data_IF_530346007222
#
_entry.id   IF_530346007222
#
_cell.length_a   1.000
_cell.length_b   1.000
_cell.length_c   1.000
_cell.angle_alpha   90.00
_cell.angle_beta   90.00
_cell.angle_gamma   90.00
#
_symmetry.space_group_name_H-M   'P 1'
#
loop_
_entity.id
_entity.type
_entity.pdbx_description
1 polymer ?
#
# COMPACT_ATOMS: atom_id res chain seq x y z
N UNK A 1 -26.47 66.53 5.07
CA UNK A 1 -26.81 66.46 6.65
C UNK A 1 -27.33 65.12 6.64
N UNK A 2 -26.79 65.03 7.68
CA UNK A 2 -26.47 63.37 9.08
C UNK A 2 -25.81 62.01 8.77
N UNK A 3 -24.64 62.45 9.24
CA UNK A 3 -23.69 60.90 10.09
C UNK A 3 -25.06 60.14 10.75
N UNK A 4 -24.61 59.35 11.58
CA UNK A 4 -24.77 58.41 12.47
C UNK A 4 -25.40 57.33 11.91
N UNK A 5 -24.85 55.99 12.52
CA UNK A 5 -24.19 55.58 13.51
C UNK A 5 -23.05 54.19 13.20
N UNK A 6 -22.39 53.79 13.47
CA UNK A 6 -22.22 52.90 15.06
C UNK A 6 -20.77 52.75 14.97
N UNK A 7 -19.92 52.33 16.42
CA UNK A 7 -18.07 52.64 16.42
C UNK A 7 -18.27 50.62 16.24
N UNK A 8 -16.64 50.25 17.01
CA UNK A 8 -16.01 49.86 16.53
C UNK A 8 -15.66 48.31 16.89
N UNK A 9 -14.53 47.77 16.54
CA UNK A 9 -14.03 46.67 17.34
C UNK A 9 -12.36 46.61 16.40
N UNK A 10 -11.31 47.37 17.30
CA UNK A 10 -9.90 46.47 16.82
C UNK A 10 -10.07 45.50 17.52
N UNK A 11 -9.69 44.25 17.45
CA UNK A 11 -9.58 42.99 18.12
C UNK A 11 -8.14 42.29 17.12
N UNK A 12 -7.05 42.19 17.52
CA UNK A 12 -6.02 41.35 18.18
C UNK A 12 -5.37 40.74 16.56
N UNK A 13 -3.65 40.50 17.18
CA UNK A 13 -3.15 39.94 16.14
C UNK A 13 -3.57 38.24 16.08
N UNK A 14 -2.90 38.02 14.63
CA UNK A 14 -2.30 36.99 14.10
C UNK A 14 -2.55 35.04 14.95
N UNK A 15 -1.62 34.02 14.86
CA UNK A 15 -1.80 34.28 12.83
C UNK A 15 -2.19 32.82 12.78
N UNK A 16 -2.27 31.88 11.21
CA UNK A 16 -3.10 30.92 10.43
C UNK A 16 -2.62 30.10 11.66
N UNK A 17 -3.87 29.40 12.17
CA UNK A 17 -3.61 28.27 12.74
C UNK A 17 -3.45 26.95 11.76
N UNK A 18 -2.43 26.19 12.19
CA UNK A 18 -1.21 25.15 11.49
C UNK A 18 -2.33 23.89 12.02
N UNK A 19 -2.90 23.29 11.29
CA UNK A 19 -4.07 21.81 11.67
C UNK A 19 -3.01 21.17 11.30
N UNK A 20 -2.69 20.11 12.11
CA UNK A 20 -1.31 19.13 11.55
C UNK A 20 -2.36 18.03 10.79
N UNK A 21 -1.00 17.52 9.63
CA UNK A 21 -1.33 16.28 9.12
C UNK A 21 -1.40 15.49 10.49
N UNK A 22 -2.38 14.03 10.14
CA UNK A 22 -2.31 13.10 10.88
C UNK A 22 -1.39 12.42 10.48
N UNK A 23 -0.16 11.68 11.76
CA UNK A 23 0.97 11.57 11.76
C UNK A 23 0.49 9.99 12.30
N UNK A 24 0.89 8.77 11.43
CA UNK A 24 1.64 7.56 12.03
C UNK A 24 1.03 7.32 12.67
N UNK A 25 0.22 5.92 12.66
CA UNK A 25 -0.02 4.68 13.62
C UNK A 25 0.86 3.54 12.66
N UNK A 26 1.61 3.31 11.65
CA UNK A 26 2.33 2.37 11.51
C UNK A 26 3.69 2.18 11.87
N UNK A 27 3.79 1.48 13.28
CA UNK A 27 4.64 0.99 13.80
C UNK A 27 5.53 0.18 12.40
N UNK A 28 6.95 1.30 12.19
CA UNK A 28 8.03 -0.18 11.32
C UNK A 28 8.06 -1.28 12.21
N UNK A 29 7.36 -1.92 12.01
CA UNK A 29 8.25 -3.52 12.22
C UNK A 29 9.39 -3.42 11.88
N UNK A 30 10.57 -3.81 12.98
CA UNK A 30 11.92 -3.82 12.74
C UNK A 30 12.10 -5.09 11.67
N UNK A 31 12.91 -4.06 10.61
CA UNK A 31 13.36 -5.06 9.30
C UNK A 31 14.54 -5.66 9.89
N UNK A 32 13.82 -7.34 9.73
CA UNK A 32 15.10 -8.44 9.90
C UNK A 32 16.58 -7.97 9.40
N UNK A 33 17.48 -7.28 9.94
CA UNK A 33 18.78 -7.60 9.27
C UNK A 33 18.86 -8.69 8.76
N UNK A 34 19.28 -8.75 7.48
CA UNK A 34 20.27 -9.87 6.51
C UNK A 34 19.55 -11.24 6.49
N UNK A 35 17.70 -11.39 5.46
CA UNK A 35 17.44 -12.32 5.44
C UNK A 35 16.53 -12.09 3.93
N UNK A 36 15.37 -13.27 4.16
CA UNK A 36 14.68 -13.21 3.03
C UNK A 36 13.16 -12.35 3.27
N UNK A 37 12.70 -11.75 2.52
CA UNK A 37 11.62 -10.42 2.76
C UNK A 37 10.71 -10.82 1.20
N UNK A 38 9.41 -10.83 1.92
CA UNK A 38 8.38 -10.54 0.85
C UNK A 38 7.52 -10.05 1.07
N UNK A 39 7.06 -9.52 0.05
CA UNK A 39 5.58 -8.72 0.26
C UNK A 39 4.44 -9.31 0.12
N UNK A 40 3.09 -8.95 0.86
CA UNK A 40 1.86 -9.30 0.88
C UNK A 40 0.90 -8.86 1.05
N UNK A 41 -0.33 -9.11 0.69
CA UNK A 41 -1.17 -8.50 0.48
C UNK A 41 -1.95 -8.61 1.94
N UNK A 42 -2.51 -7.50 2.22
CA UNK A 42 -3.26 -7.01 3.96
C UNK A 42 -4.61 -8.11 3.94
N UNK A 43 -4.69 -8.47 5.01
CA UNK A 43 -5.73 -9.44 5.88
C UNK A 43 -6.94 -7.93 5.39
N UNK A 44 -6.75 -6.64 5.95
CA UNK A 44 -8.10 -5.79 5.98
C UNK A 44 -8.11 -5.09 4.23
N UNK A 45 -7.24 -5.54 3.59
CA UNK A 45 -7.27 -5.21 2.02
C UNK A 45 -8.70 -4.94 1.16
N UNK A 46 -9.45 -4.76 1.07
CA UNK A 46 -10.69 -4.71 -0.28
C UNK A 46 -10.00 -5.72 -1.08
N UNK A 47 -10.94 -6.16 -1.91
CA UNK A 47 -11.05 -7.21 -2.92
C UNK A 47 -10.69 -5.95 -3.93
N UNK A 48 -11.59 -4.81 -4.32
CA UNK A 48 -11.47 -4.06 -5.05
C UNK A 48 -9.98 -3.41 -4.75
N UNK A 49 -9.54 -2.77 -4.14
CA UNK A 49 -8.26 -2.78 -3.96
C UNK A 49 -6.71 -3.27 -4.14
N UNK A 50 -7.17 -4.60 -4.07
CA UNK A 50 -6.78 -5.68 -4.39
C UNK A 50 -6.62 -5.88 -6.13
N UNK A 51 -7.44 -5.83 -7.00
CA UNK A 51 -7.93 -6.05 -8.39
C UNK A 51 -7.33 -4.99 -8.62
N UNK A 52 -7.25 -3.66 -8.44
CA UNK A 52 -6.72 -2.36 -8.82
C UNK A 52 -5.04 -2.62 -8.76
N UNK A 53 -4.76 -3.16 -7.61
CA UNK A 53 -3.17 -3.43 -7.13
C UNK A 53 -2.71 -4.39 -8.71
N UNK A 54 -3.64 -5.43 -8.88
CA UNK A 54 -3.02 -6.43 -9.53
C UNK A 54 -2.88 -5.72 -11.02
N UNK A 55 -4.28 -4.97 -11.49
CA UNK A 55 -4.26 -4.37 -12.80
C UNK A 55 -3.14 -3.64 -13.08
N UNK A 56 -3.09 -2.92 -12.18
CA UNK A 56 -1.93 -1.72 -12.45
C UNK A 56 -0.50 -2.18 -12.17
N UNK A 57 -0.39 -3.54 -11.55
CA UNK A 57 1.46 -4.08 -11.81
C UNK A 57 1.27 -5.15 -13.13
N UNK A 58 0.47 -5.50 -13.45
CA UNK A 58 0.32 -6.27 -14.85
C UNK A 58 0.51 -5.21 -15.79
N UNK A 59 -0.28 -3.45 -15.88
CA UNK A 59 -0.37 -3.11 -17.08
C UNK A 59 1.09 -2.39 -17.12
N UNK A 60 1.45 -1.80 -15.66
CA UNK A 60 2.24 -0.34 -15.88
C UNK A 60 3.54 -0.86 -14.87
N UNK A 61 2.99 -1.92 -14.19
CA UNK A 61 4.18 -2.36 -12.89
C UNK A 61 5.30 -3.48 -13.64
N UNK A 62 4.67 -3.83 -14.81
CA UNK A 62 6.07 -4.54 -15.05
C UNK A 62 6.40 -6.02 -14.94
N UNK A 63 5.13 -6.40 -14.09
CA UNK A 63 4.78 -7.92 -13.34
C UNK A 63 4.56 -8.52 -14.95
N UNK A 64 5.27 -9.88 -14.54
CA UNK A 64 4.62 -11.17 -14.84
C UNK A 64 3.29 -11.71 -14.05
N UNK A 65 1.98 -11.64 -14.92
CA UNK A 65 1.17 -12.03 -14.30
C UNK A 65 0.62 -13.20 -14.76
N UNK A 66 1.53 -14.20 -15.35
CA UNK A 66 0.78 -15.66 -16.45
C UNK A 66 0.63 -16.34 -15.59
N UNK A 67 1.13 -16.18 -14.41
CA UNK A 67 1.66 -17.14 -12.93
C UNK A 67 -0.33 -17.26 -12.24
N UNK A 68 -0.47 -16.64 -11.97
CA UNK A 68 -1.69 -16.31 -11.30
C UNK A 68 -3.22 -15.96 -12.25
N UNK A 69 -3.21 -15.97 -13.50
CA UNK A 69 -3.82 -16.32 -14.39
C UNK A 69 -4.84 -17.75 -14.49
N UNK A 70 -5.90 -18.08 -14.84
CA UNK A 70 -6.57 -19.55 -14.66
C UNK A 70 -5.76 -20.40 -15.39
N UNK A 71 -5.02 -20.93 -14.96
CA UNK A 71 -4.25 -22.27 -15.09
C UNK A 71 -2.68 -22.48 -14.31
N UNK A 72 -3.07 -21.16 -13.92
CA UNK A 72 -1.69 -20.37 -13.61
C UNK A 72 -1.25 -21.65 -12.03
N UNK A 73 0.24 -21.41 -11.83
CA UNK A 73 0.85 -22.57 -10.30
C UNK A 73 -0.14 -21.40 -9.20
N UNK A 74 -0.24 -20.04 -9.19
CA UNK A 74 -0.76 -19.41 -8.24
C UNK A 74 -1.91 -18.70 -8.39
N UNK A 75 -3.02 -19.57 -9.33
CA UNK A 75 -4.54 -19.23 -9.29
C UNK A 75 -5.47 -19.59 -7.96
N UNK A 76 -4.43 -20.48 -8.05
CA UNK A 76 -5.81 -20.89 -6.68
C UNK A 76 -4.66 -20.62 -5.64
N UNK A 77 -5.62 -20.61 -4.32
CA UNK A 77 -7.25 -20.27 -4.03
C UNK A 77 -7.24 -19.11 -4.97
N UNK A 78 -8.42 -19.19 -5.79
CA UNK A 78 -8.83 -17.89 -6.58
C UNK A 78 -9.72 -16.62 -6.14
N UNK A 79 -8.41 -16.07 -5.13
CA UNK A 79 -9.20 -15.01 -4.59
C UNK A 79 -8.02 -13.92 -4.93
N UNK A 80 -8.84 -12.70 -5.10
CA UNK A 80 -7.92 -11.10 -5.09
C UNK A 80 -6.66 -11.18 -4.09
N UNK A 81 -6.94 -11.29 -2.79
CA UNK A 81 -5.62 -11.90 -1.97
C UNK A 81 -4.49 -12.82 -3.02
N UNK A 82 -4.84 -13.73 -2.88
CA UNK A 82 -3.47 -15.06 -3.18
C UNK A 82 -3.43 -14.45 -4.41
N UNK A 83 -3.52 -13.65 -5.49
CA UNK A 83 -3.15 -13.27 -6.61
C UNK A 83 -2.32 -12.00 -6.29
N UNK A 84 -3.00 -10.82 -5.52
CA UNK A 84 -2.33 -9.79 -5.54
C UNK A 84 -1.33 -10.15 -4.57
N UNK A 85 -1.42 -10.45 -3.49
CA UNK A 85 0.11 -11.23 -3.03
C UNK A 85 1.14 -11.59 -4.10
N UNK A 86 0.79 -12.72 -4.50
CA UNK A 86 2.14 -13.07 -5.60
C UNK A 86 2.28 -11.69 -6.50
N UNK A 87 1.61 -10.92 -7.00
CA UNK A 87 2.25 -9.95 -8.22
C UNK A 87 2.81 -9.06 -7.21
N UNK A 88 2.32 -8.39 -6.03
CA UNK A 88 2.68 -7.13 -5.04
C UNK A 88 4.04 -7.71 -4.56
N UNK A 89 4.64 -8.83 -4.63
CA UNK A 89 5.74 -9.43 -4.35
C UNK A 89 6.43 -9.44 -5.61
N UNK A 90 6.06 -9.84 -6.76
CA UNK A 90 7.17 -9.73 -7.77
C UNK A 90 7.36 -8.74 -7.98
N UNK A 91 6.29 -7.29 -7.73
CA UNK A 91 7.22 -5.81 -8.09
C UNK A 91 7.73 -5.61 -6.82
N UNK A 92 7.56 -5.87 -5.81
CA UNK A 92 8.24 -5.50 -4.59
C UNK A 92 9.93 -6.06 -4.64
N UNK A 93 9.58 -7.36 -5.40
CA UNK A 93 11.54 -7.58 -5.95
C UNK A 93 11.91 -7.10 -6.84
N UNK A 94 11.38 -6.73 -7.92
CA UNK A 94 11.67 -6.15 -9.22
C UNK A 94 12.06 -4.74 -9.07
N UNK A 95 11.70 -4.01 -8.11
CA UNK A 95 11.90 -2.73 -7.74
C UNK A 95 12.69 -2.46 -6.62
N UNK A 96 13.74 -3.58 -6.17
CA UNK A 96 14.94 -3.69 -5.06
C UNK A 96 14.20 -3.40 -3.68
N UNK A 97 13.45 -4.27 -3.28
CA UNK A 97 12.81 -4.44 -1.68
C UNK A 97 12.85 -3.17 -0.93
N UNK A 98 12.44 -2.48 -1.41
CA UNK A 98 12.39 -1.24 -0.85
C UNK A 98 10.93 -1.24 0.02
N UNK A 99 10.35 -0.74 1.45
CA UNK A 99 9.41 -0.96 1.71
C UNK A 99 8.67 0.06 0.91
N UNK A 100 8.78 1.03 0.75
CA UNK A 100 7.58 1.73 -0.14
C UNK A 100 7.22 1.65 -1.53
N UNK A 101 7.83 0.47 -2.01
CA UNK A 101 7.31 -0.61 -3.20
C UNK A 101 6.19 -1.46 -2.79
N UNK A 102 6.47 -2.08 -1.48
CA UNK A 102 5.13 -3.09 -1.22
C UNK A 102 4.07 -2.37 -0.22
N UNK A 103 3.87 -0.93 -0.69
CA UNK A 103 2.84 -0.36 0.59
C UNK A 103 1.61 -0.33 -0.66
N UNK A 104 1.47 -0.38 -1.62
CA UNK A 104 0.40 -0.24 -2.77
C UNK A 104 -1.11 0.03 -2.15
N UNK A 105 -0.72 1.45 -2.37
CA UNK A 105 -1.85 2.64 -1.20
C UNK A 105 -2.74 1.61 -0.19
N UNK A 106 -1.73 1.41 1.22
CA UNK A 106 -1.38 0.57 2.33
C UNK A 106 -2.25 -0.43 2.54
N UNK A 107 -2.73 -1.32 0.99
CA UNK A 107 -2.54 -2.61 1.05
C UNK A 107 -1.49 -3.80 0.61
N UNK A 108 -0.91 -3.86 1.10
CA UNK A 108 0.45 -4.12 1.19
C UNK A 108 1.49 -3.96 2.47
N UNK A 109 2.02 -5.28 2.90
CA UNK A 109 2.99 -5.12 4.16
C UNK A 109 4.36 -6.31 3.71
N UNK A 110 6.00 -5.97 4.34
CA UNK A 110 6.49 -7.01 4.44
C UNK A 110 6.49 -7.35 5.26
N UNK A 111 6.78 -9.40 4.75
CA UNK A 111 6.85 -9.69 5.58
C UNK A 111 8.32 -10.87 5.73
N UNK A 112 8.96 -11.38 6.63
CA UNK A 112 9.97 -12.57 6.69
C UNK A 112 9.69 -14.09 6.70
N UNK A 113 8.05 -14.37 6.53
CA UNK A 113 7.53 -15.46 6.23
C UNK A 113 7.56 -15.85 5.25
N UNK A 114 8.26 -16.67 4.46
CA UNK A 114 7.78 -17.27 3.12
C UNK A 114 6.26 -17.15 2.90
N UNK A 115 5.47 -16.87 1.82
CA UNK A 115 4.11 -16.84 1.64
C UNK A 115 3.67 -17.79 0.55
N UNK A 116 4.90 -18.56 0.34
CA UNK A 116 4.55 -19.71 -0.17
C UNK A 116 3.79 -20.71 -0.10
N UNK A 117 2.63 -21.19 -0.98
CA UNK A 117 1.53 -22.21 -0.77
C UNK A 117 1.84 -23.12 -1.94
N UNK A 118 1.71 -24.61 -1.98
CA UNK A 118 1.65 -25.32 -3.11
C UNK A 118 2.43 -25.36 -3.67
N UNK A 119 1.49 -25.08 -4.94
CA UNK A 119 2.44 -25.39 -6.74
C UNK A 119 2.90 -23.71 -6.62
N UNK A 120 2.54 -22.64 -5.69
CA UNK A 120 2.89 -21.33 -5.55
C UNK A 120 3.85 -20.53 -5.45
N UNK A 121 4.91 -20.01 -5.40
CA UNK A 121 6.29 -19.83 -4.86
C UNK A 121 6.43 -18.43 -4.95
N UNK A 122 6.58 -17.76 -4.09
CA UNK A 122 7.32 -16.81 -4.39
C UNK A 122 8.24 -16.24 -4.06
N UNK A 123 9.51 -15.58 -5.02
CA UNK A 123 10.45 -14.81 -5.25
C UNK A 123 10.64 -14.04 -4.03
N UNK A 124 12.01 -14.27 -3.43
CA UNK A 124 12.71 -13.56 -2.69
C UNK A 124 14.38 -13.61 -2.71
#
# INVERSE_FOLDING_TARGET
>A
MRCSLFAPSHSLGAPRARVVPGGSGVKPTPVPAAGKQWCVAKAEATDAALLANINWACTSGGVDCSPIQEGGACFNPNTARSRAGYVMNAYYQAKGHQDFNCDFSNTGFVTASDPSYGTCKYSA
#
